data_IF_794206960981
#
_entry.id   IF_794206960981
#
_cell.length_a   1.000
_cell.length_b   1.000
_cell.length_c   1.000
_cell.angle_alpha   90.00
_cell.angle_beta   90.00
_cell.angle_gamma   90.00
#
_symmetry.space_group_name_H-M   'P 1'
#
loop_
_entity.id
_entity.type
_entity.pdbx_description
1 polymer ?
#
# COMPACT_ATOMS: atom_id res chain seq x y z
N UNK A 1 28.08 11.45 3.57
CA UNK A 1 27.31 12.02 2.11
C UNK A 1 25.80 12.86 3.24
N UNK A 2 25.92 14.00 3.07
CA UNK A 2 24.75 14.75 3.83
C UNK A 2 23.56 15.27 2.91
N UNK A 3 22.47 14.67 3.19
CA UNK A 3 21.03 14.57 2.45
C UNK A 3 20.24 16.12 3.10
N UNK A 4 20.07 17.16 2.31
CA UNK A 4 19.00 17.99 2.57
C UNK A 4 18.05 17.66 2.29
N UNK A 5 17.01 17.95 2.90
CA UNK A 5 15.26 17.68 2.84
C UNK A 5 14.61 19.22 2.82
N UNK A 6 13.98 18.81 1.79
CA UNK A 6 12.96 20.20 1.91
C UNK A 6 12.29 20.25 3.23
N UNK A 7 11.52 21.31 3.99
CA UNK A 7 10.86 21.77 4.94
C UNK A 7 9.08 20.36 4.42
N UNK A 8 9.22 20.68 3.23
CA UNK A 8 7.94 19.63 2.67
C UNK A 8 8.17 17.94 2.80
N UNK A 9 9.38 17.64 2.01
CA UNK A 9 10.28 16.22 2.00
C UNK A 9 10.12 15.53 3.39
N UNK A 10 10.70 16.45 4.56
CA UNK A 10 10.41 16.50 6.07
C UNK A 10 9.81 15.88 6.77
N UNK A 11 8.45 17.06 6.56
CA UNK A 11 7.33 16.96 7.24
C UNK A 11 6.43 15.61 6.53
N UNK A 12 6.42 15.60 5.44
CA UNK A 12 6.03 14.00 4.65
C UNK A 12 6.27 12.69 5.10
N UNK A 13 7.67 12.58 5.22
CA UNK A 13 9.10 11.58 5.73
C UNK A 13 8.21 11.51 7.20
N UNK A 14 8.25 12.21 7.82
CA UNK A 14 7.09 12.44 9.28
C UNK A 14 5.97 11.83 9.68
N UNK A 15 5.41 12.11 8.80
CA UNK A 15 3.63 11.77 8.84
C UNK A 15 4.23 10.12 8.15
N UNK A 16 4.70 9.85 7.37
CA UNK A 16 4.91 8.22 6.99
C UNK A 16 5.72 7.18 8.06
N UNK A 17 6.20 7.67 9.26
CA UNK A 17 7.21 7.83 10.46
C UNK A 17 6.23 7.16 11.82
N UNK A 18 6.83 6.63 12.75
CA UNK A 18 5.60 6.24 13.90
C UNK A 18 6.70 7.63 15.03
N UNK A 19 6.41 7.48 16.53
CA UNK A 19 6.83 8.49 17.38
C UNK A 19 8.43 8.47 17.19
N UNK A 20 8.83 6.97 17.41
CA UNK A 20 10.15 6.85 17.19
C UNK A 20 10.95 7.48 15.79
N UNK A 21 10.36 8.19 15.12
CA UNK A 21 10.91 8.38 13.74
C UNK A 21 11.15 7.24 13.10
N UNK A 22 10.64 5.79 12.99
CA UNK A 22 10.93 4.58 12.50
C UNK A 22 9.51 4.09 11.36
N UNK A 23 9.44 3.97 9.97
CA UNK A 23 9.15 3.83 8.65
C UNK A 23 8.06 2.65 8.92
N UNK A 24 7.59 2.06 9.96
CA UNK A 24 6.66 0.93 10.06
C UNK A 24 5.52 0.77 9.50
N UNK A 25 5.80 0.73 7.95
CA UNK A 25 4.59 0.57 6.53
C UNK A 25 4.34 -0.83 6.88
N UNK A 26 2.70 -1.03 5.95
CA UNK A 26 2.11 -1.86 5.63
C UNK A 26 2.37 -1.96 3.96
N UNK A 27 2.33 -2.80 3.50
CA UNK A 27 2.35 -2.35 2.26
C UNK A 27 1.52 -3.27 1.46
N UNK A 28 0.45 -2.95 0.76
CA UNK A 28 -0.59 -3.79 0.19
C UNK A 28 -1.12 -3.29 -1.74
N UNK A 29 0.11 -2.69 -2.39
CA UNK A 29 0.17 -2.16 -3.22
C UNK A 29 -0.14 -3.48 -4.87
N UNK A 30 0.00 -4.51 -3.87
CA UNK A 30 -0.21 -5.95 -5.01
C UNK A 30 -1.98 -6.12 -5.34
N UNK A 31 -1.40 -5.99 -7.21
CA UNK A 31 -2.52 -6.04 -8.08
C UNK A 31 -2.75 -7.46 -8.65
N UNK A 32 -1.83 -7.87 -9.87
CA UNK A 32 -2.00 -9.22 -10.40
C UNK A 32 -1.76 -10.55 -9.09
N UNK A 33 -0.58 -10.68 -8.78
CA UNK A 33 -0.15 -11.26 -7.83
C UNK A 33 -1.42 -11.75 -6.59
N UNK A 34 -2.09 -10.03 -6.26
CA UNK A 34 -3.34 -10.35 -4.79
C UNK A 34 -4.46 -11.13 -5.55
N UNK A 35 -4.52 -10.50 -6.88
CA UNK A 35 -5.64 -11.40 -7.49
C UNK A 35 -6.07 -13.17 -7.28
N UNK A 36 -4.62 -13.26 -7.98
CA UNK A 36 -4.17 -15.05 -8.34
C UNK A 36 -4.55 -15.87 -6.72
N UNK A 37 -4.31 -14.89 -5.77
CA UNK A 37 -3.99 -15.18 -4.16
C UNK A 37 -5.42 -15.47 -4.00
N UNK A 38 -6.06 -14.05 -3.92
CA UNK A 38 -7.46 -14.53 -3.65
C UNK A 38 -8.64 -15.52 -4.09
N UNK A 39 -7.67 -15.93 -5.65
CA UNK A 39 -8.95 -16.76 -6.26
C UNK A 39 -8.90 -18.17 -5.99
N UNK A 40 -7.14 -18.57 -5.60
CA UNK A 40 -6.86 -19.62 -4.77
C UNK A 40 -7.31 -19.64 -3.86
N UNK A 41 -7.10 -18.89 -2.93
CA UNK A 41 -7.72 -19.16 -1.50
C UNK A 41 -9.44 -19.29 -1.33
N UNK A 42 -10.02 -18.87 -2.21
CA UNK A 42 -11.96 -19.09 -2.46
C UNK A 42 -11.94 -20.02 -3.41
N UNK A 43 -11.33 -20.46 -4.04
CA UNK A 43 -11.47 -21.64 -5.19
C UNK A 43 -12.48 -21.60 -5.79
N UNK A 44 -12.21 -20.19 -6.59
CA UNK A 44 -13.34 -18.91 -7.53
C UNK A 44 -12.47 -18.03 -7.95
N UNK A 45 -12.59 -17.26 -9.04
CA UNK A 45 -11.98 -16.05 -9.72
C UNK A 45 -12.70 -14.83 -8.79
N UNK A 46 -11.07 -14.72 -8.39
CA UNK A 46 -11.48 -12.82 -7.71
C UNK A 46 -11.61 -11.96 -9.25
N UNK A 47 -12.36 -10.84 -8.52
CA UNK A 47 -13.26 -10.04 -9.26
C UNK A 47 -12.62 -8.38 -8.45
N UNK A 48 -12.38 -7.84 -9.30
CA UNK A 48 -12.01 -6.17 -8.91
C UNK A 48 -12.94 -5.54 -7.36
N UNK A 49 -14.13 -6.11 -6.85
CA UNK A 49 -14.57 -5.81 -6.18
C UNK A 49 -14.07 -6.54 -4.57
N UNK A 50 -13.49 -7.91 -4.91
CA UNK A 50 -13.12 -8.57 -4.07
C UNK A 50 -11.73 -8.54 -3.26
N UNK A 51 -10.63 -7.74 -3.91
CA UNK A 51 -9.65 -7.06 -4.12
C UNK A 51 -9.53 -5.73 -3.37
N UNK A 52 -10.61 -4.78 -3.96
CA UNK A 52 -10.90 -3.17 -3.28
C UNK A 52 -11.44 -4.21 -1.87
N UNK A 53 -12.17 -4.96 -1.52
CA UNK A 53 -12.88 -4.98 -0.39
C UNK A 53 -11.60 -5.45 0.41
N UNK A 54 -10.98 -6.50 0.04
CA UNK A 54 -9.75 -6.51 1.05
C UNK A 54 -8.76 -5.97 1.36
N UNK A 55 -8.50 -5.01 0.14
CA UNK A 55 -7.30 -3.49 0.65
C UNK A 55 -8.21 -2.94 1.57
N UNK A 56 -9.30 -2.46 1.87
CA UNK A 56 -10.33 -2.33 2.49
C UNK A 56 -9.92 -2.34 4.25
N UNK A 57 -10.81 -3.54 4.27
CA UNK A 57 -10.54 -4.87 5.60
C UNK A 57 -9.10 -4.39 6.21
N UNK A 58 -7.76 -4.73 4.95
CA UNK A 58 -6.88 -4.95 6.01
C UNK A 58 -6.64 -3.20 6.26
N UNK A 59 -6.72 -2.22 5.56
CA UNK A 59 -6.43 -0.77 6.05
C UNK A 59 -6.97 -0.54 7.10
N UNK A 60 -8.64 -0.84 7.38
CA UNK A 60 -9.03 -0.53 8.32
C UNK A 60 -8.67 -0.92 9.64
N UNK A 61 -8.62 -2.30 9.79
CA UNK A 61 -8.18 -2.83 10.25
C UNK A 61 -6.22 -3.63 10.96
N UNK A 62 -5.34 -3.20 10.10
CA UNK A 62 -4.13 -3.42 10.24
C UNK A 62 -3.67 -1.75 10.67
N UNK A 63 -4.18 -0.93 10.13
CA UNK A 63 -3.58 0.78 9.97
C UNK A 63 -3.38 1.37 11.08
N UNK A 64 -3.73 0.76 11.92
CA UNK A 64 -3.76 1.21 13.18
C UNK A 64 -2.71 0.76 14.36
N UNK A 65 -2.08 0.22 13.73
CA UNK A 65 -0.45 -0.65 14.43
C UNK A 65 0.54 -0.27 13.17
N UNK A 66 0.05 0.40 12.00
CA UNK A 66 1.51 0.63 11.15
C UNK A 66 1.82 2.44 11.16
N UNK A 67 2.76 2.78 10.90
CA UNK A 67 3.17 4.02 10.77
C UNK A 67 2.12 5.28 9.52
N UNK A 68 2.31 3.85 7.95
CA UNK A 68 1.93 4.27 7.12
C UNK A 68 1.51 3.11 6.12
N UNK A 69 0.48 3.75 5.35
CA UNK A 69 0.39 2.07 4.18
C UNK A 69 0.51 2.17 2.76
N UNK A 70 1.20 1.40 2.22
CA UNK A 70 1.67 1.92 0.96
C UNK A 70 0.17 1.12 -0.27
N UNK A 71 -0.17 1.91 -0.87
CA UNK A 71 -1.72 1.39 -1.88
C UNK A 71 -0.90 1.67 -3.38
N UNK A 72 -1.51 0.68 -3.94
CA UNK A 72 -1.72 1.51 -5.66
C UNK A 72 -3.37 2.32 -5.84
N UNK A 73 -2.79 2.98 -7.16
CA UNK A 73 -4.23 3.85 -7.37
C UNK A 73 -5.02 2.89 -8.16
N UNK A 74 -5.27 2.00 -8.73
CA UNK A 74 -6.20 1.28 -9.23
C UNK A 74 -7.49 0.61 -8.08
N UNK A 75 -6.68 -0.02 -7.56
CA UNK A 75 -7.49 -0.51 -6.40
C UNK A 75 -7.82 -0.30 -5.04
N UNK A 76 -6.27 0.79 -5.00
CA UNK A 76 -6.26 1.17 -3.48
C UNK A 76 -7.11 2.29 -3.08
N UNK A 77 -7.66 3.21 -3.90
CA UNK A 77 -8.69 4.28 -3.64
C UNK A 77 -8.98 4.48 -2.23
N UNK A 78 -9.92 3.20 -2.44
CA UNK A 78 -11.04 3.20 -1.21
C UNK A 78 -10.42 2.75 0.11
N UNK A 79 -9.23 1.97 0.13
CA UNK A 79 -8.09 1.24 1.30
C UNK A 79 -7.84 2.97 1.67
N UNK A 80 -7.50 3.36 0.94
CA UNK A 80 -6.40 5.04 1.71
C UNK A 80 -7.83 5.82 2.40
N UNK A 81 -8.25 6.08 2.16
CA UNK A 81 -10.01 6.30 2.39
C UNK A 81 -10.23 6.03 4.38
N UNK A 82 -10.08 4.67 4.04
CA UNK A 82 -10.83 3.92 6.02
C UNK A 82 -9.33 3.66 6.37
N UNK A 83 -8.16 4.41 6.24
CA UNK A 83 -6.83 4.20 6.76
C UNK A 83 -7.18 4.45 8.18
N UNK A 84 -6.46 4.26 9.13
CA UNK A 84 -6.42 4.72 10.45
C UNK A 84 -6.37 6.46 10.40
N UNK A 85 -6.43 7.51 10.88
CA UNK A 85 -6.31 8.67 11.01
C UNK A 85 -4.63 9.08 11.22
N UNK A 86 -4.39 8.47 12.25
CA UNK A 86 -2.46 8.45 12.38
C UNK A 86 -1.93 8.10 11.00
N UNK A 87 -2.10 6.88 10.32
CA UNK A 87 -1.28 6.30 9.56
C UNK A 87 -1.17 7.08 8.05
N UNK A 88 0.22 7.45 7.65
CA UNK A 88 0.67 8.19 6.63
C UNK A 88 0.03 7.24 5.24
N UNK A 89 0.14 7.44 4.24
CA UNK A 89 0.01 7.28 2.81
C UNK A 89 0.75 7.38 1.50
N UNK A 90 0.49 6.40 1.42
CA UNK A 90 2.00 6.05 0.12
C UNK A 90 1.69 5.41 -1.04
N UNK A 91 1.77 5.90 -2.67
CA UNK A 91 0.65 5.42 -3.30
C UNK A 91 1.83 4.86 -4.89
N UNK A 92 1.61 3.75 -5.12
CA UNK A 92 2.42 3.56 -6.15
C UNK A 92 2.25 3.88 -7.48
N UNK A 93 3.64 3.99 -8.70
CA UNK A 93 3.55 4.82 -9.47
C UNK A 93 3.63 3.91 -10.66
N UNK A 94 4.30 2.86 -10.61
CA UNK A 94 4.57 1.88 -11.47
C UNK A 94 3.70 1.21 -11.94
N UNK A 95 3.68 0.81 -13.66
CA UNK A 95 2.58 0.09 -13.94
C UNK A 95 2.79 -1.35 -13.79
N UNK A 96 1.99 -2.17 -13.20
CA UNK A 96 1.57 -3.60 -13.16
C UNK A 96 2.52 -4.45 -14.20
N UNK A 97 3.28 -5.52 -13.60
CA UNK A 97 4.02 -6.45 -14.17
C UNK A 97 5.34 -5.36 -15.23
N UNK A 98 5.92 -6.87 -15.38
CA UNK A 98 7.54 -6.65 -16.07
C UNK A 98 7.31 -7.29 -17.45
N UNK A 99 7.65 -7.40 -18.43
CA UNK A 99 7.58 -8.30 -19.83
C UNK A 99 9.07 -9.02 -18.96
N UNK A 100 8.02 -10.84 -19.17
CA UNK A 100 9.21 -11.69 -18.26
C UNK A 100 9.69 -12.21 -19.48
N UNK A 101 9.74 -11.46 -20.80
CA UNK A 101 10.08 -12.03 -21.80
C UNK A 101 11.98 -11.57 -21.68
N UNK A 102 12.22 -10.44 -20.92
CA UNK A 102 14.27 -10.32 -20.80
C UNK A 102 14.05 -10.85 -19.51
N UNK A 103 15.71 -11.73 -20.24
CA UNK A 103 16.33 -12.35 -18.79
C UNK A 103 16.73 -10.84 -17.86
N UNK A 104 16.60 -11.49 -16.43
CA UNK A 104 16.97 -10.41 -15.43
C UNK A 104 18.37 -10.33 -15.27
#
# INVERSE_FOLDING_TARGET
MTVTLTAGQYKHLQQLSDDNNIISALAIDQRGSLKKMLAAAANKPADETTIVDFKKAVSEELTKYASSILLDPEYGLPAAKVRAPQAGLLLSYEKTGYDATEPG
#
